data_IF_645265810474
#
_entry.id   IF_645265810474
#
_cell.length_a   1.000
_cell.length_b   1.000
_cell.length_c   1.000
_cell.angle_alpha   90.00
_cell.angle_beta   90.00
_cell.angle_gamma   90.00
#
_symmetry.space_group_name_H-M   'P 1'
#
loop_
_entity.id
_entity.type
_entity.pdbx_description
1 polymer ?
#
# COMPACT_ATOMS: atom_id res chain seq x y z
N UNK A 1 -11.09 -5.26 -20.66
CA UNK A 1 -11.52 -5.57 -19.13
C UNK A 1 -9.89 -5.47 -18.38
N UNK A 2 -10.13 -4.62 -17.36
CA UNK A 2 -8.84 -4.38 -16.32
C UNK A 2 -8.93 -5.95 -15.48
N UNK A 3 -7.90 -6.91 -15.52
CA UNK A 3 -8.20 -7.83 -14.51
C UNK A 3 -8.25 -7.14 -13.24
N UNK A 4 -9.01 -8.25 -12.16
CA UNK A 4 -8.63 -7.93 -10.82
C UNK A 4 -7.20 -7.75 -10.36
N UNK A 5 -6.29 -8.47 -10.97
CA UNK A 5 -4.64 -8.26 -10.72
C UNK A 5 -4.08 -7.14 -11.17
N UNK A 6 -4.66 -6.50 -12.48
CA UNK A 6 -4.44 -5.39 -12.77
C UNK A 6 -4.78 -4.37 -11.53
N UNK A 7 -5.98 -4.27 -11.49
CA UNK A 7 -6.18 -3.26 -10.30
C UNK A 7 -5.97 -3.02 -9.11
N UNK A 8 -5.40 -4.63 -8.82
CA UNK A 8 -4.26 -4.86 -7.18
C UNK A 8 -3.12 -3.72 -7.06
N UNK A 9 -2.82 -4.35 -8.48
CA UNK A 9 -1.55 -3.79 -8.99
C UNK A 9 -1.01 -1.95 -8.97
N UNK A 10 -2.14 -1.56 -9.81
CA UNK A 10 -2.18 0.00 -9.49
C UNK A 10 -3.06 0.58 -8.23
N UNK A 11 -3.30 -0.15 -7.06
CA UNK A 11 -3.35 0.07 -5.60
C UNK A 11 -2.05 0.21 -5.02
N UNK A 12 -0.93 -0.62 -5.27
CA UNK A 12 0.36 -0.50 -4.74
C UNK A 12 1.47 0.57 -5.57
N UNK A 13 0.79 1.67 -6.62
CA UNK A 13 1.62 2.03 -6.83
C UNK A 13 1.79 3.14 -6.15
N UNK A 14 2.76 3.60 -5.42
CA UNK A 14 2.31 4.41 -4.61
C UNK A 14 3.36 5.71 -4.82
N UNK A 15 2.90 7.00 -5.17
CA UNK A 15 3.28 8.17 -5.63
C UNK A 15 4.26 8.55 -4.26
N UNK A 16 5.55 8.68 -4.78
CA UNK A 16 6.58 8.76 -3.85
C UNK A 16 6.60 10.82 -3.66
N UNK A 17 6.57 11.39 -2.12
CA UNK A 17 6.47 12.46 -2.27
C UNK A 17 8.06 13.24 -1.39
N UNK A 18 9.18 12.38 -1.44
CA UNK A 18 10.29 12.37 -1.05
C UNK A 18 10.40 11.89 0.64
N UNK A 19 11.64 12.17 1.31
CA UNK A 19 11.86 11.84 2.40
C UNK A 19 10.74 10.54 3.81
N UNK A 20 10.83 9.58 2.75
CA UNK A 20 10.21 8.24 2.97
C UNK A 20 8.31 8.85 3.11
N UNK A 21 8.24 9.56 2.41
CA UNK A 21 6.72 9.80 2.64
C UNK A 21 6.25 9.18 1.13
N UNK A 22 5.22 8.35 1.31
CA UNK A 22 4.44 8.00 -0.10
C UNK A 22 2.76 8.35 -0.22
N UNK A 23 2.05 8.27 -1.16
CA UNK A 23 0.80 8.53 -1.40
C UNK A 23 0.04 7.53 -2.20
N UNK A 24 -0.73 6.35 -1.12
CA UNK A 24 -1.51 5.87 -1.50
C UNK A 24 -2.70 6.11 -1.95
N UNK A 25 -3.46 5.45 -2.96
CA UNK A 25 -4.90 5.88 -3.46
C UNK A 25 -6.03 4.25 -3.28
N UNK A 26 -7.05 4.61 -2.36
CA UNK A 26 -7.92 4.00 -2.33
C UNK A 26 -8.95 3.86 -3.73
N UNK A 27 -9.44 2.70 -3.75
CA UNK A 27 -10.88 2.79 -4.55
C UNK A 27 -11.87 3.19 -4.28
N UNK A 28 -12.86 4.30 -4.60
CA UNK A 28 -13.96 4.73 -4.22
C UNK A 28 -15.20 3.86 -5.22
N UNK A 29 -15.59 2.91 -4.23
CA UNK A 29 -16.81 2.15 -4.38
C UNK A 29 -17.92 2.30 -3.46
N UNK A 30 -17.86 3.39 -3.03
CA UNK A 30 -19.00 4.15 -2.33
C UNK A 30 -19.25 3.34 -1.12
N UNK A 31 -17.87 2.97 -0.59
CA UNK A 31 -17.99 2.25 1.05
C UNK A 31 -16.79 3.69 2.14
N UNK A 32 -17.26 3.87 2.67
CA UNK A 32 -16.88 4.97 3.56
C UNK A 32 -15.16 4.19 4.33
N UNK A 33 -15.21 3.31 4.55
CA UNK A 33 -13.85 2.32 4.74
C UNK A 33 -12.90 1.27 4.06
N UNK A 34 -11.63 1.59 4.46
CA UNK A 34 -11.01 1.50 3.51
C UNK A 34 -10.80 -0.16 3.91
N UNK A 35 -10.22 -1.34 3.10
CA UNK A 35 -10.02 -2.68 3.85
C UNK A 35 -8.52 -2.43 4.41
N UNK A 36 -8.70 -2.97 5.48
CA UNK A 36 -7.32 -2.87 6.54
C UNK A 36 -6.10 -3.88 5.63
N UNK A 37 -6.23 -4.84 4.97
CA UNK A 37 -5.44 -5.67 4.30
C UNK A 37 -4.71 -4.44 2.88
N UNK A 38 -4.97 -3.46 2.25
CA UNK A 38 -4.90 -2.74 1.55
C UNK A 38 -3.82 -1.70 2.49
N UNK A 39 -4.42 -1.12 3.44
CA UNK A 39 -3.61 0.18 4.31
C UNK A 39 -2.10 -0.92 5.19
N UNK A 40 -2.44 -2.31 4.95
CA UNK A 40 -1.18 -2.46 5.83
C UNK A 40 -0.38 -2.92 4.38
N UNK A 41 -1.24 -3.63 3.13
CA UNK A 41 -0.11 -3.63 2.14
C UNK A 41 0.82 -3.06 1.88
N UNK A 42 0.28 -1.53 1.62
CA UNK A 42 0.51 -0.16 0.91
C UNK A 42 1.68 0.63 1.98
N UNK A 43 1.62 0.33 3.10
CA UNK A 43 2.57 0.42 4.65
C UNK A 43 3.68 0.00 4.63
N UNK A 44 3.26 -1.40 4.20
CA UNK A 44 4.58 -2.50 4.04
C UNK A 44 5.08 -2.34 2.71
N UNK A 45 4.70 -1.94 1.52
CA UNK A 45 5.35 -1.86 0.02
C UNK A 45 6.10 -0.05 0.10
N UNK A 46 5.70 0.59 1.07
CA UNK A 46 5.80 1.83 1.34
C UNK A 46 7.86 1.51 2.18
N UNK A 47 7.58 0.84 3.30
CA UNK A 47 8.90 0.36 4.02
C UNK A 47 9.55 -0.59 3.49
N UNK A 48 9.34 -1.45 2.61
CA UNK A 48 10.28 -1.81 1.81
C UNK A 48 10.79 -1.09 0.66
N UNK A 49 10.61 0.45 0.03
CA UNK A 49 10.93 1.30 -0.62
C UNK A 49 12.17 2.33 0.11
N UNK A 50 11.80 1.86 0.79
CA UNK A 50 13.18 2.85 2.26
C UNK A 50 14.36 1.87 2.51
N UNK A 51 14.88 0.57 2.46
CA UNK A 51 15.26 -0.21 2.42
C UNK A 51 15.61 -1.02 1.17
N UNK A 52 17.30 -1.01 1.15
CA UNK A 52 17.20 -1.87 -0.25
C UNK A 52 18.29 -2.79 0.05
N UNK A 53 18.08 -3.99 -0.55
CA UNK A 53 18.65 -5.39 -0.61
C UNK A 53 18.03 -6.07 0.91
N UNK A 54 16.82 -5.73 1.58
CA UNK A 54 16.09 -6.21 2.56
C UNK A 54 15.01 -6.76 2.83
N UNK A 55 14.56 -8.35 2.62
CA UNK A 55 12.93 -8.60 2.67
C UNK A 55 12.84 -8.74 4.35
N UNK A 56 11.46 -8.17 3.65
CA UNK A 56 10.45 -8.24 5.49
C UNK A 56 10.08 -9.42 6.04
N UNK A 57 10.40 -9.82 7.30
CA UNK A 57 10.26 -10.76 8.10
C UNK A 57 9.29 -10.78 9.04
N UNK A 58 8.87 -9.50 9.52
CA UNK A 58 7.39 -9.44 10.39
C UNK A 58 6.95 -8.02 10.49
N UNK A 59 5.72 -7.98 10.56
CA UNK A 59 5.47 -6.76 10.43
C UNK A 59 3.92 -6.60 11.91
N UNK A 60 3.90 -5.65 12.59
CA UNK A 60 2.81 -5.40 13.26
C UNK A 60 1.93 -4.00 13.04
N UNK A 61 0.83 -3.71 13.59
CA UNK A 61 -0.06 -2.80 13.09
C UNK A 61 -0.94 -3.18 14.15
N UNK A 62 -1.68 -1.77 14.83
CA UNK A 62 -2.85 -1.08 15.04
C UNK A 62 -3.55 -0.19 14.29
N UNK A 63 -5.21 -0.71 14.35
CA UNK A 63 -5.80 0.41 13.62
C UNK A 63 -6.35 0.98 14.56
N UNK A 64 -6.08 2.54 14.45
CA UNK A 64 -6.78 3.53 15.77
C UNK A 64 -8.18 3.76 15.86
#
# INVERSE_FOLDING_TARGET
MTSAANTLLSIFDLEPLGHNRFQGRSPDNGWTRVFGGQVIGQALYAACKTVEERQPHSLHAYFM
#
